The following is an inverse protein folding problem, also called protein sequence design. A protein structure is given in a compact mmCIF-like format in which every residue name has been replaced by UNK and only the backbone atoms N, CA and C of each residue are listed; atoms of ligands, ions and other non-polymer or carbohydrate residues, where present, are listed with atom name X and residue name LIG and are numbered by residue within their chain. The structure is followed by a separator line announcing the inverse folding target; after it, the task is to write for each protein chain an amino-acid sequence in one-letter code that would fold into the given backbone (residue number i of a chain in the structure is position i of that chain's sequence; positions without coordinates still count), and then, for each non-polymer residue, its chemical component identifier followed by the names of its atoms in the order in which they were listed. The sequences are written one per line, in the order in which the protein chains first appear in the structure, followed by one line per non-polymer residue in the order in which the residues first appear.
data_IF_861034867046
#
_entry.id   IF_861034867046
#
_cell.length_a   1.000
_cell.length_b   1.000
_cell.length_c   1.000
_cell.angle_alpha   90.00
_cell.angle_beta   90.00
_cell.angle_gamma   90.00
#
_symmetry.space_group_name_H-M   'P 1'
#
loop_
_entity.id
_entity.type
_entity.pdbx_description
1 polymer ?
#
# COMPACT_ATOMS: atom_id res chain seq x y z
N UNK A 1 -33.01 46.11 -46.06
CA UNK A 1 -31.66 45.85 -45.71
C UNK A 1 -31.84 44.87 -45.04
N UNK A 2 -31.94 43.36 -45.24
CA UNK A 2 -30.83 42.62 -45.40
C UNK A 2 -30.31 42.08 -43.67
N UNK A 3 -30.68 41.03 -43.23
CA UNK A 3 -31.21 39.80 -43.06
C UNK A 3 -29.31 38.94 -43.17
N UNK A 4 -29.38 38.37 -41.93
CA UNK A 4 -28.61 37.25 -41.93
C UNK A 4 -28.86 36.29 -40.63
N UNK A 5 -29.01 35.11 -41.41
CA UNK A 5 -29.47 33.93 -40.72
C UNK A 5 -28.39 33.29 -39.43
N UNK A 6 -28.72 33.06 -38.35
CA UNK A 6 -27.97 32.63 -37.77
C UNK A 6 -28.29 30.81 -37.66
N UNK A 7 -27.78 29.67 -38.25
CA UNK A 7 -28.17 28.32 -38.66
C UNK A 7 -28.69 27.54 -37.35
N UNK A 8 -30.42 26.95 -37.10
CA UNK A 8 -30.53 26.64 -35.93
C UNK A 8 -29.78 24.66 -36.66
N UNK A 9 -28.75 24.34 -36.50
CA UNK A 9 -28.87 23.10 -36.28
C UNK A 9 -29.57 22.23 -35.09
N UNK A 10 -30.32 21.76 -35.24
CA UNK A 10 -31.10 20.44 -34.48
C UNK A 10 -30.41 19.54 -34.58
N UNK A 11 -29.60 19.18 -33.74
CA UNK A 11 -29.52 17.76 -33.15
C UNK A 11 -30.02 17.04 -31.67
N UNK A 12 -31.00 16.42 -32.43
CA UNK A 12 -31.54 15.87 -31.25
C UNK A 12 -30.79 14.33 -30.68
N UNK A 13 -30.15 14.87 -29.28
CA UNK A 13 -30.59 13.21 -28.46
C UNK A 13 -30.67 13.51 -27.05
N UNK A 14 -31.48 12.28 -26.14
CA UNK A 14 -31.81 12.91 -24.95
C UNK A 14 -31.14 13.03 -23.50
N UNK A 15 -31.39 13.61 -22.51
CA UNK A 15 -31.41 13.98 -21.28
C UNK A 15 -29.57 14.04 -20.70
N UNK A 16 -29.44 15.23 -20.38
CA UNK A 16 -28.51 15.62 -19.24
C UNK A 16 -29.16 16.69 -18.77
N UNK A 17 -29.52 16.80 -17.21
CA UNK A 17 -30.31 17.93 -16.04
C UNK A 17 -29.38 18.97 -16.43
N UNK A 18 -29.23 19.85 -17.03
CA UNK A 18 -28.13 21.04 -16.79
C UNK A 18 -28.05 21.68 -15.59
N UNK A 19 -27.23 21.75 -14.55
CA UNK A 19 -27.28 22.30 -13.39
C UNK A 19 -26.24 23.84 -13.61
N UNK A 20 -26.85 24.74 -13.45
CA UNK A 20 -25.95 25.96 -13.75
C UNK A 20 -24.89 26.36 -12.85
N UNK A 21 -23.97 25.61 -12.52
CA UNK A 21 -22.90 26.62 -11.70
C UNK A 21 -22.70 28.01 -12.18
N UNK A 22 -22.74 28.94 -11.34
CA UNK A 22 -22.86 29.98 -11.54
C UNK A 22 -21.01 30.35 -10.71
N UNK A 23 -20.59 30.97 -11.75
CA UNK A 23 -18.59 31.17 -12.09
C UNK A 23 -18.22 31.67 -10.89
N UNK A 24 -17.51 31.31 -10.18
CA UNK A 24 -16.09 31.43 -9.36
C UNK A 24 -15.12 31.92 -10.80
N UNK A 25 -14.43 32.92 -10.74
CA UNK A 25 -13.36 33.25 -11.41
C UNK A 25 -11.92 32.27 -11.04
N UNK A 26 -11.72 31.21 -11.69
CA UNK A 26 -10.49 30.68 -11.49
C UNK A 26 -9.33 31.57 -12.18
N UNK A 27 -8.35 32.08 -11.20
CA UNK A 27 -7.07 32.35 -11.50
C UNK A 27 -6.25 31.18 -12.53
N UNK A 28 -5.49 32.34 -13.66
CA UNK A 28 -5.22 32.55 -14.94
C UNK A 28 -4.59 30.29 -14.07
N UNK A 29 -4.44 28.97 -15.09
CA UNK A 29 -3.41 27.73 -14.64
C UNK A 29 -2.28 28.69 -14.10
N UNK A 30 -1.38 28.85 -12.85
CA UNK A 30 0.02 28.35 -12.57
C UNK A 30 0.19 27.36 -13.53
N UNK A 31 0.95 27.19 -14.07
CA UNK A 31 2.01 25.73 -15.01
C UNK A 31 2.50 25.43 -14.08
N UNK A 32 2.22 24.54 -13.44
CA UNK A 32 2.94 23.49 -12.10
C UNK A 32 4.86 23.16 -13.02
N UNK A 33 5.10 23.80 -12.18
CA UNK A 33 6.56 23.32 -12.78
C UNK A 33 6.67 22.23 -11.51
N UNK A 34 6.53 21.28 -12.15
CA UNK A 34 7.05 19.72 -11.12
C UNK A 34 8.34 19.98 -11.73
N UNK A 35 9.47 20.22 -10.85
CA UNK A 35 10.78 19.41 -10.75
C UNK A 35 10.49 18.20 -10.41
N UNK A 36 11.25 16.65 -10.97
CA UNK A 36 11.13 15.54 -11.16
C UNK A 36 11.86 15.33 -9.48
N UNK A 37 11.61 15.88 -8.56
CA UNK A 37 11.67 15.60 -7.15
C UNK A 37 10.72 14.88 -6.53
N UNK A 38 10.71 13.68 -6.92
CA UNK A 38 10.05 12.72 -6.58
C UNK A 38 10.96 11.98 -4.97
N UNK A 39 10.69 12.07 -4.01
CA UNK A 39 10.85 11.81 -2.74
C UNK A 39 11.07 10.71 -2.73
N UNK A 40 12.29 10.34 -2.60
CA UNK A 40 13.04 9.08 -3.07
C UNK A 40 12.74 8.42 -1.93
N UNK A 41 11.77 7.24 -1.05
CA UNK A 41 12.33 6.34 0.20
C UNK A 41 13.39 6.35 0.36
N UNK A 42 14.17 6.16 1.52
CA UNK A 42 15.44 6.11 1.74
C UNK A 42 15.18 6.14 3.42
N UNK A 43 16.01 5.35 4.35
CA UNK A 43 16.50 5.44 5.56
C UNK A 43 16.74 6.72 6.04
N UNK A 44 16.58 6.96 7.26
CA UNK A 44 17.27 8.14 7.35
C UNK A 44 18.27 7.76 7.70
N UNK A 45 19.82 9.11 7.20
CA UNK A 45 20.90 9.25 7.30
C UNK A 45 20.97 9.04 9.31
N UNK A 46 21.79 7.77 9.18
CA UNK A 46 22.44 7.84 10.59
C UNK A 46 22.92 9.14 11.09
N UNK A 47 22.46 9.38 12.19
CA UNK A 47 22.98 10.86 13.32
C UNK A 47 24.46 10.84 13.82
N UNK A 48 25.15 11.99 13.32
CA UNK A 48 26.30 11.93 13.84
C UNK A 48 26.35 11.53 16.08
N UNK A 49 25.23 11.77 16.14
CA UNK A 49 24.91 11.57 17.57
C UNK A 49 23.73 11.44 17.70
N UNK A 50 23.92 9.44 18.26
CA UNK A 50 22.21 8.74 17.58
C UNK A 50 21.38 8.76 19.51
N UNK A 51 20.37 8.93 19.44
CA UNK A 51 19.54 9.51 21.13
C UNK A 51 20.04 8.45 21.84
N UNK A 52 20.39 8.66 22.92
CA UNK A 52 20.53 7.36 23.75
C UNK A 52 20.29 8.00 25.09
N UNK A 53 18.93 8.60 25.22
CA UNK A 53 18.52 9.39 26.89
C UNK A 53 18.91 7.98 28.17
N UNK A 54 19.16 7.14 27.76
CA UNK A 54 19.94 6.13 29.18
C UNK A 54 21.21 6.35 29.29
N UNK A 55 22.01 6.73 28.64
CA UNK A 55 23.55 6.77 28.00
C UNK A 55 23.66 5.29 27.19
N UNK A 56 25.02 5.05 27.47
CA UNK A 56 25.55 3.88 26.44
C UNK A 56 25.20 2.82 27.13
N UNK A 57 24.46 1.97 26.70
CA UNK A 57 23.97 0.60 27.22
C UNK A 57 24.47 -0.64 25.80
N UNK A 58 24.91 -0.67 25.16
CA UNK A 58 25.09 -1.66 24.20
C UNK A 58 25.97 -3.17 24.88
N UNK A 59 27.02 -2.62 25.73
CA UNK A 59 27.28 -3.74 26.75
C UNK A 59 27.04 -3.77 27.77
N UNK A 60 25.98 -2.90 28.53
CA UNK A 60 25.35 -2.95 29.42
C UNK A 60 25.21 -4.01 30.70
N UNK A 61 25.10 -4.24 31.68
CA UNK A 61 25.14 -5.62 32.55
C UNK A 61 23.66 -5.63 32.57
N UNK A 62 22.85 -7.18 32.43
CA UNK A 62 21.70 -7.42 33.09
C UNK A 62 21.06 -6.89 34.30
N UNK A 63 21.70 -6.17 34.95
CA UNK A 63 21.36 -5.73 36.75
C UNK A 63 21.29 -4.42 36.65
N UNK A 64 22.06 -3.35 35.57
CA UNK A 64 21.75 -2.39 35.17
C UNK A 64 20.83 -1.87 34.19
N UNK A 65 20.84 -3.17 33.25
CA UNK A 65 19.24 -2.86 32.14
C UNK A 65 17.66 -3.18 33.26
N UNK A 66 18.31 -3.73 34.34
CA UNK A 66 17.12 -4.03 35.32
C UNK A 66 16.72 -2.66 36.16
N UNK A 67 18.11 -2.35 36.49
CA UNK A 67 18.21 -0.70 37.60
C UNK A 67 17.25 0.28 36.69
N UNK A 68 17.78 0.11 35.56
CA UNK A 68 16.12 1.67 34.61
C UNK A 68 15.12 1.41 34.31
N UNK A 69 14.50 0.15 34.97
CA UNK A 69 12.98 -0.38 34.18
C UNK A 69 12.37 1.22 35.18
N UNK A 70 12.38 1.94 36.49
CA UNK A 70 11.91 2.57 36.67
C UNK A 70 11.86 3.94 36.57
N UNK A 71 12.87 4.45 35.59
CA UNK A 71 13.10 5.35 34.73
C UNK A 71 12.45 5.31 33.27
N UNK A 72 12.18 4.34 32.77
CA UNK A 72 11.92 4.15 31.65
C UNK A 72 10.46 4.28 31.48
N UNK A 73 9.72 3.73 32.57
CA UNK A 73 8.39 3.53 32.66
C UNK A 73 7.93 3.82 34.02
N UNK A 74 7.71 5.61 34.34
CA UNK A 74 7.40 5.26 35.68
C UNK A 74 6.04 5.31 36.28
N UNK A 75 6.07 5.62 37.54
CA UNK A 75 4.29 5.38 38.24
C UNK A 75 3.91 4.30 38.07
N UNK A 76 4.55 3.59 38.46
CA UNK A 76 3.78 2.03 38.02
C UNK A 76 4.06 1.31 39.86
N UNK A 77 3.48 0.34 39.88
CA UNK A 77 3.19 -0.80 41.33
C UNK A 77 4.57 -1.14 41.03
N UNK A 78 5.19 -1.71 42.63
CA UNK A 78 6.28 -2.74 42.46
C UNK A 78 6.08 -3.85 42.25
N UNK A 79 4.74 -4.35 42.17
CA UNK A 79 4.66 -5.82 41.42
C UNK A 79 5.21 -5.63 39.89
N UNK A 80 4.43 -4.56 38.95
CA UNK A 80 4.74 -4.19 38.07
C UNK A 80 6.48 -4.33 37.87
N UNK A 81 7.26 -3.31 38.35
CA UNK A 81 8.16 -3.86 38.23
C UNK A 81 9.24 -5.00 38.19
N UNK A 82 8.63 -5.60 39.36
CA UNK A 82 9.37 -6.85 39.60
C UNK A 82 8.95 -7.72 37.81
N UNK A 83 8.08 -7.66 37.76
CA UNK A 83 7.60 -8.91 36.59
C UNK A 83 8.65 -8.40 34.89
N UNK A 84 8.62 -6.53 34.68
CA UNK A 84 9.45 -6.37 33.90
C UNK A 84 11.00 -6.84 33.83
N UNK A 85 11.37 -6.88 35.43
CA UNK A 85 12.76 -6.88 35.40
C UNK A 85 12.88 -8.30 35.23
N UNK A 86 11.96 -9.44 35.85
CA UNK A 86 11.99 -10.89 35.64
C UNK A 86 11.68 -10.86 33.85
N UNK A 87 11.28 -10.04 32.96
CA UNK A 87 10.97 -10.19 31.37
C UNK A 87 12.53 -9.92 30.85
N UNK A 88 13.23 -9.02 31.35
CA UNK A 88 14.71 -8.05 31.20
C UNK A 88 15.38 -9.37 31.19
N UNK A 89 15.55 -10.17 32.61
CA UNK A 89 16.21 -10.97 33.28
C UNK A 89 16.40 -12.48 32.16
N UNK A 90 14.99 -13.01 31.58
CA UNK A 90 14.60 -13.91 30.87
C UNK A 90 15.05 -13.47 29.46
N UNK A 91 15.17 -12.30 28.85
CA UNK A 91 15.17 -11.70 27.36
C UNK A 91 16.94 -12.51 27.13
N UNK A 92 17.42 -11.42 28.51
CA UNK A 92 18.68 -10.34 27.92
C UNK A 92 19.82 -11.76 28.01
N UNK A 93 19.33 -13.23 29.58
CA UNK A 93 20.10 -14.21 29.29
C UNK A 93 19.79 -14.83 28.23
N UNK A 94 18.49 -15.32 27.30
CA UNK A 94 18.52 -15.80 26.35
C UNK A 94 19.41 -15.11 25.49
N UNK A 95 19.58 -14.13 25.19
CA UNK A 95 20.33 -13.29 24.23
C UNK A 95 21.69 -13.57 24.21
N UNK A 96 22.78 -13.66 25.81
CA UNK A 96 23.89 -14.24 25.79
C UNK A 96 24.13 -15.27 25.24
N UNK A 97 23.24 -15.83 24.88
CA UNK A 97 23.57 -17.35 24.61
C UNK A 97 23.88 -17.26 22.72
N UNK A 98 23.49 -16.12 22.30
CA UNK A 98 23.84 -15.47 20.69
C UNK A 98 25.67 -15.15 20.68
N UNK A 99 25.70 -15.82 19.89
CA UNK A 99 27.24 -14.77 19.08
C UNK A 99 27.04 -13.44 19.18
N UNK A 100 27.94 -12.54 19.19
CA UNK A 100 28.18 -10.89 19.45
C UNK A 100 28.88 -10.30 20.83
N UNK A 101 29.32 -9.23 20.77
CA UNK A 101 30.42 -8.32 21.33
C UNK A 101 29.08 -7.80 22.35
N UNK A 102 28.27 -7.04 21.51
CA UNK A 102 27.16 -6.25 22.42
C UNK A 102 25.40 -6.42 22.24
N UNK A 103 24.67 -6.61 22.97
CA UNK A 103 23.20 -6.62 22.56
C UNK A 103 22.65 -6.37 21.53
N UNK A 104 23.28 -5.27 20.50
CA UNK A 104 22.62 -5.35 19.03
C UNK A 104 23.20 -6.65 18.30
N UNK A 105 24.10 -6.92 18.80
CA UNK A 105 24.88 -8.34 17.13
C UNK A 105 24.37 -9.47 17.94
N UNK A 106 23.97 -9.19 19.14
CA UNK A 106 23.33 -10.70 19.75
C UNK A 106 21.84 -10.69 19.04
N UNK A 107 21.13 -9.57 19.13
CA UNK A 107 19.93 -9.67 18.62
C UNK A 107 19.90 -9.71 17.43
N UNK A 108 20.77 -9.60 16.34
CA UNK A 108 20.73 -9.59 14.75
C UNK A 108 21.08 -11.34 14.63
N UNK A 109 21.47 -11.89 15.36
CA UNK A 109 21.71 -13.28 16.07
C UNK A 109 21.05 -14.04 16.12
N UNK A 110 19.65 -13.09 16.48
CA UNK A 110 18.82 -14.10 16.65
C UNK A 110 17.36 -13.96 15.62
N UNK A 111 16.51 -15.33 15.81
CA UNK A 111 15.66 -15.29 15.22
C UNK A 111 14.76 -14.21 15.44
N UNK A 112 14.90 -13.51 16.31
CA UNK A 112 14.03 -12.23 16.50
C UNK A 112 14.30 -10.80 15.55
N UNK A 113 14.73 -10.79 15.08
CA UNK A 113 15.47 -9.82 13.87
C UNK A 113 15.18 -10.26 12.18
N UNK A 114 15.00 -9.11 11.39
CA UNK A 114 15.33 -9.20 10.17
C UNK A 114 13.69 -9.73 9.71
N UNK A 115 13.25 -9.92 8.29
CA UNK A 115 12.02 -9.93 7.15
C UNK A 115 10.76 -11.12 8.28
N UNK A 116 11.85 -11.95 8.46
CA UNK A 116 10.79 -13.25 9.20
C UNK A 116 10.61 -13.41 10.76
N UNK A 117 11.40 -12.70 10.95
CA UNK A 117 11.54 -12.49 12.53
C UNK A 117 10.44 -13.31 13.61
N UNK A 118 10.60 -13.82 13.89
CA UNK A 118 9.73 -14.39 15.27
C UNK A 118 9.46 -13.46 16.19
N UNK A 119 8.20 -13.65 17.15
CA UNK A 119 8.02 -13.18 18.00
C UNK A 119 8.69 -13.60 19.26
N UNK A 120 9.40 -12.67 20.21
CA UNK A 120 10.07 -13.21 21.45
C UNK A 120 9.73 -14.29 22.23
N UNK A 121 8.10 -14.12 22.47
CA UNK A 121 7.63 -14.72 23.47
C UNK A 121 7.50 -16.20 22.76
N UNK A 122 8.17 -16.59 21.83
CA UNK A 122 8.36 -17.65 20.82
C UNK A 122 9.33 -18.77 21.69
N UNK A 123 10.77 -18.25 22.13
CA UNK A 123 11.38 -18.86 22.62
C UNK A 123 10.85 -19.78 23.92
N UNK A 124 10.26 -18.97 25.02
CA UNK A 124 9.25 -19.29 26.06
C UNK A 124 8.76 -20.33 25.91
N UNK A 125 10.18 -21.75 26.77
CA UNK A 125 9.76 -22.70 26.79
C UNK A 125 8.30 -23.03 28.00
N UNK A 126 8.35 -22.61 29.27
CA UNK A 126 7.65 -22.73 30.79
C UNK A 126 6.15 -22.56 30.24
N UNK A 127 5.62 -23.44 31.01
CA UNK A 127 3.94 -23.42 31.05
C UNK A 127 3.53 -22.06 31.49
N UNK A 128 4.41 -21.14 32.01
CA UNK A 128 3.78 -20.08 32.96
C UNK A 128 3.44 -18.91 31.25
N UNK A 129 2.11 -19.11 31.57
CA UNK A 129 1.11 -17.88 30.10
C UNK A 129 2.47 -16.38 30.34
N UNK A 130 2.40 -16.06 31.85
CA UNK A 130 3.28 -14.81 32.19
C UNK A 130 4.60 -14.11 31.72
N UNK A 131 5.08 -15.80 31.51
CA UNK A 131 6.36 -15.46 31.18
C UNK A 131 6.68 -14.80 29.69
N UNK A 132 5.71 -15.40 29.03
CA UNK A 132 5.57 -15.07 27.45
C UNK A 132 4.88 -13.51 27.38
N UNK A 133 4.27 -13.24 27.84
CA UNK A 133 4.23 -11.67 27.93
C UNK A 133 4.88 -10.65 28.80
N UNK A 134 6.28 -11.06 29.97
CA UNK A 134 7.32 -10.95 30.89
C UNK A 134 8.46 -10.65 29.36
N UNK A 135 8.81 -11.04 28.73
CA UNK A 135 9.31 -11.00 27.78
C UNK A 135 8.95 -10.06 26.44
N UNK A 136 7.74 -10.26 26.01
CA UNK A 136 7.22 -9.24 25.26
C UNK A 136 7.42 -7.76 25.72
N UNK A 137 7.19 -7.44 26.94
CA UNK A 137 7.12 -6.13 27.74
C UNK A 137 8.54 -5.60 27.54
N UNK A 138 9.65 -6.98 27.85
CA UNK A 138 10.92 -6.67 28.14
C UNK A 138 11.78 -6.43 27.05
N UNK A 139 11.23 -6.89 25.71
CA UNK A 139 11.23 -6.14 24.01
C UNK A 139 10.98 -5.25 24.05
N UNK A 140 9.73 -4.73 24.42
CA UNK A 140 9.16 -3.54 24.40
C UNK A 140 10.30 -2.19 24.94
N UNK A 141 10.57 -2.57 26.18
CA UNK A 141 11.59 -1.99 26.95
C UNK A 141 13.16 -1.37 26.57
N UNK A 142 13.20 -2.89 26.25
CA UNK A 142 14.98 -2.60 25.40
C UNK A 142 14.60 -1.29 24.04
N UNK A 143 13.52 -1.67 23.46
CA UNK A 143 13.48 -1.16 22.36
C UNK A 143 13.23 0.59 22.67
N UNK A 144 12.36 1.19 24.09
CA UNK A 144 12.13 2.10 24.40
C UNK A 144 13.79 2.87 25.22
N UNK A 145 14.35 1.81 25.61
CA UNK A 145 15.49 2.36 26.08
C UNK A 145 16.44 2.53 25.03
N UNK A 146 16.33 1.95 23.82
CA UNK A 146 17.43 2.05 22.51
C UNK A 146 18.48 1.16 22.88
N UNK A 147 18.82 0.21 23.56
CA UNK A 147 19.13 -0.67 24.07
C UNK A 147 19.84 -1.75 22.67
N UNK A 148 18.32 -2.08 22.00
CA UNK A 148 17.97 -2.53 20.42
C UNK A 148 17.66 -1.61 19.71
N UNK A 149 18.39 -1.46 18.59
CA UNK A 149 17.49 -0.93 17.16
C UNK A 149 16.58 -2.80 16.26
N UNK A 150 15.30 -2.81 16.64
CA UNK A 150 15.14 -3.85 16.05
C UNK A 150 14.63 -3.02 14.16
N UNK A 151 14.77 -4.17 13.35
CA UNK A 151 14.31 -3.94 11.90
C UNK A 151 12.60 -4.08 11.93
N UNK A 152 11.96 -3.72 11.00
CA UNK A 152 10.79 -3.44 10.87
C UNK A 152 10.06 -4.66 11.07
N UNK A 153 10.42 -5.81 10.92
CA UNK A 153 9.87 -7.02 11.24
C UNK A 153 10.58 -7.86 12.65
N UNK A 154 11.31 -7.44 13.11
CA UNK A 154 11.54 -7.63 14.48
C UNK A 154 10.98 -7.22 15.23
N UNK A 155 10.43 -5.64 15.30
CA UNK A 155 9.74 -4.87 15.63
C UNK A 155 8.05 -5.52 15.54
N UNK A 156 7.64 -5.71 13.90
CA UNK A 156 6.28 -5.78 13.79
C UNK A 156 6.22 -6.94 14.08
N UNK A 157 7.01 -8.61 14.52
CA UNK A 157 6.37 -9.72 14.99
C UNK A 157 6.14 -9.78 16.33
N UNK A 158 5.90 -8.34 16.65
CA UNK A 158 5.69 -8.54 18.31
C UNK A 158 4.54 -6.86 18.22
N UNK A 159 3.34 -7.50 19.31
CA UNK A 159 2.43 -6.76 19.94
C UNK A 159 2.56 -5.90 20.97
N UNK A 160 2.58 -4.33 20.36
CA UNK A 160 2.87 -3.32 21.45
C UNK A 160 1.59 -2.03 21.15
N UNK A 161 0.39 -2.92 21.79
CA UNK A 161 -0.72 -1.61 21.77
C UNK A 161 -0.12 -0.23 22.45
N UNK A 162 0.34 -0.39 23.49
CA UNK A 162 0.30 0.77 24.21
C UNK A 162 2.01 1.87 23.91
N UNK A 163 2.78 1.09 23.46
CA UNK A 163 4.21 1.57 22.73
C UNK A 163 4.11 3.06 22.49
N UNK A 164 3.29 3.52 21.88
CA UNK A 164 3.68 5.13 21.83
C UNK A 164 3.66 5.78 23.60
N UNK A 165 3.11 5.18 24.64
CA UNK A 165 2.72 5.60 25.73
C UNK A 165 4.45 5.84 26.88
N UNK A 166 4.79 4.75 26.21
CA UNK A 166 6.29 4.32 27.25
C UNK A 166 7.31 5.15 25.96
N UNK A 167 7.50 4.78 24.71
CA UNK A 167 8.67 5.19 24.21
C UNK A 167 8.54 6.90 24.15
N UNK A 168 7.31 7.64 24.11
CA UNK A 168 7.33 9.07 24.31
C UNK A 168 8.26 9.54 25.60
N UNK A 169 7.73 9.61 26.35
CA UNK A 169 8.58 9.44 27.67
C UNK A 169 9.74 9.34 28.18
N UNK A 170 10.01 7.91 27.46
CA UNK A 170 11.52 7.29 27.43
C UNK A 170 12.29 7.98 26.21
N UNK A 171 12.19 8.71 25.50
CA UNK A 171 12.64 8.89 24.38
C UNK A 171 13.05 10.43 24.74
N UNK A 172 12.83 11.20 25.62
CA UNK A 172 13.24 12.69 26.01
C UNK A 172 13.33 13.74 24.95
N UNK A 173 12.81 13.71 24.06
CA UNK A 173 12.34 14.35 23.08
C UNK A 173 11.44 15.19 22.67
N UNK A 174 11.80 16.75 22.80
CA UNK A 174 10.59 17.85 23.22
C UNK A 174 10.24 17.34 21.64
N UNK A 175 10.82 17.48 20.42
CA UNK A 175 10.18 17.39 19.23
C UNK A 175 9.00 16.11 19.12
N UNK A 176 8.76 15.60 19.69
CA UNK A 176 8.40 14.25 19.93
C UNK A 176 6.65 14.72 20.46
N UNK A 177 7.56 15.25 22.07
CA UNK A 177 6.13 15.63 22.83
C UNK A 177 5.18 16.38 22.35
N UNK A 178 5.60 17.84 21.09
CA UNK A 178 5.27 18.63 20.64
C UNK A 178 4.58 17.76 19.54
N UNK A 179 5.08 16.98 18.69
CA UNK A 179 4.35 16.06 18.09
C UNK A 179 2.92 15.43 18.25
N UNK A 180 3.25 14.79 19.45
CA UNK A 180 2.15 14.25 20.73
C UNK A 180 0.90 14.76 20.86
N UNK A 181 1.49 16.10 21.24
CA UNK A 181 0.31 16.92 21.40
C UNK A 181 -0.49 17.63 20.13
N UNK A 182 0.46 17.51 19.41
CA UNK A 182 -0.63 17.99 17.96
C UNK A 182 -1.54 16.70 17.35
N UNK A 183 -1.00 15.92 17.88
CA UNK A 183 -2.06 14.12 17.57
C UNK A 183 -3.48 14.46 18.66
N UNK A 184 -3.28 14.51 20.07
CA UNK A 184 -4.61 14.81 21.02
C UNK A 184 -5.09 16.05 20.57
N UNK A 185 -4.59 17.32 19.83
CA UNK A 185 -5.65 18.24 19.74
C UNK A 185 -6.55 17.84 18.53
N UNK A 186 -6.65 16.81 17.74
CA UNK A 186 -7.22 16.70 16.79
C UNK A 186 -8.51 15.54 17.51
N UNK A 187 -9.40 16.81 17.71
CA UNK A 187 -11.02 16.20 18.11
C UNK A 187 -11.44 14.90 17.66
N UNK A 188 -11.45 15.22 15.68
CA UNK A 188 -11.96 14.84 14.60
C UNK A 188 -11.50 13.28 14.53
N UNK A 189 -10.52 13.07 15.41
CA UNK A 189 -9.86 12.11 15.06
C UNK A 189 -10.34 10.75 16.52
N UNK A 190 -10.87 9.84 16.21
CA UNK A 190 -10.87 8.54 17.36
C UNK A 190 -9.68 8.34 17.76
N UNK A 191 -9.94 7.48 19.31
CA UNK A 191 -8.74 7.62 19.93
C UNK A 191 -7.94 6.26 19.74
N UNK A 192 -8.59 5.39 18.79
CA UNK A 192 -7.89 4.36 18.20
C UNK A 192 -6.75 4.51 17.56
N UNK A 193 -7.27 5.79 16.58
CA UNK A 193 -6.36 6.37 15.05
C UNK A 193 -6.06 7.26 15.48
N UNK A 194 -5.31 8.09 16.80
CA UNK A 194 -4.81 8.81 17.66
C UNK A 194 -3.64 7.88 17.75
N UNK A 195 -3.76 6.95 19.14
CA UNK A 195 -2.88 6.13 19.23
C UNK A 195 -2.10 5.37 17.97
N UNK A 196 -2.75 4.99 16.84
CA UNK A 196 -1.89 4.73 15.75
C UNK A 196 -0.99 5.49 15.24
N UNK A 197 -1.36 6.64 14.78
CA UNK A 197 -0.25 7.88 14.57
C UNK A 197 0.91 8.00 15.11
N UNK A 198 0.38 7.92 16.62
CA UNK A 198 1.91 8.24 17.50
C UNK A 198 2.39 7.05 17.48
N UNK A 199 2.15 5.54 17.05
CA UNK A 199 2.48 4.12 16.94
C UNK A 199 3.42 4.78 15.90
N UNK A 200 2.94 4.74 14.79
CA UNK A 200 3.32 4.88 13.42
C UNK A 200 4.76 5.52 13.36
N UNK A 201 4.55 6.77 14.18
CA UNK A 201 5.92 7.36 13.81
C UNK A 201 6.95 6.82 15.44
N UNK A 202 6.59 6.47 16.77
CA UNK A 202 7.52 5.72 17.54
C UNK A 202 8.16 4.30 16.90
N UNK A 203 7.26 3.91 16.04
CA UNK A 203 7.90 2.88 15.41
C UNK A 203 8.77 2.86 14.39
N UNK A 204 8.81 4.12 13.58
CA UNK A 204 9.24 5.01 12.61
C UNK A 204 10.90 4.80 13.54
N UNK A 205 11.05 6.10 14.39
CA UNK A 205 11.83 6.45 15.53
C UNK A 205 13.06 5.20 15.70
N UNK A 206 12.19 4.23 16.37
CA UNK A 206 12.82 3.31 17.19
C UNK A 206 13.51 2.17 15.46
N UNK A 207 13.08 1.86 14.92
CA UNK A 207 13.69 1.21 13.63
C UNK A 207 15.05 1.63 12.69
N UNK A 208 14.58 3.07 12.75
CA UNK A 208 15.45 3.89 12.07
C UNK A 208 16.94 4.42 13.37
N UNK A 209 16.24 4.10 14.68
CA UNK A 209 17.64 4.57 15.39
C UNK A 209 17.89 5.81 15.55
N UNK A 210 16.77 6.70 15.28
CA UNK A 210 16.96 8.70 15.04
C UNK A 210 15.66 9.03 16.04
N UNK A 211 15.82 10.12 16.48
CA UNK A 211 15.15 11.20 16.70
C UNK A 211 14.15 11.85 15.75
N UNK A 212 13.19 12.73 16.26
CA UNK A 212 11.73 13.26 15.72
C UNK A 212 12.57 14.33 14.45
N UNK A 213 13.72 14.88 14.89
CA UNK A 213 14.13 15.73 14.07
C UNK A 213 14.70 15.82 12.81
N UNK A 214 15.37 14.30 13.06
CA UNK A 214 16.45 13.45 11.41
C UNK A 214 14.86 12.96 11.45
N UNK A 215 13.51 12.66 11.23
CA UNK A 215 12.34 12.29 10.82
C UNK A 215 11.86 13.02 9.43
N UNK A 216 12.81 12.81 8.55
CA UNK A 216 12.57 13.50 6.96
C UNK A 216 11.71 12.54 6.25
N UNK A 217 10.81 13.21 5.12
CA UNK A 217 10.09 13.03 4.27
C UNK A 217 10.21 11.88 3.97
N UNK A 218 11.36 11.09 3.09
CA UNK A 218 12.06 10.14 2.78
C UNK A 218 12.08 8.52 3.74
N UNK A 219 12.77 9.41 4.95
CA UNK A 219 12.98 7.92 6.30
C UNK A 219 10.98 7.67 6.72
N UNK A 220 10.19 8.50 6.24
CA UNK A 220 8.91 8.29 7.19
C UNK A 220 8.28 7.65 5.92
N UNK A 221 8.58 7.49 4.46
CA UNK A 221 8.04 7.40 3.31
C UNK A 221 8.77 6.19 3.56
N UNK A 222 10.03 5.97 3.44
CA UNK A 222 10.89 4.56 3.71
C UNK A 222 10.35 3.35 4.55
N UNK A 223 9.75 4.27 5.92
CA UNK A 223 9.35 2.83 6.85
C UNK A 223 7.78 2.45 6.54
N UNK A 224 7.05 3.37 5.93
CA UNK A 224 5.47 3.11 5.20
C UNK A 224 5.84 2.25 4.01
N UNK A 225 6.95 1.89 3.24
CA UNK A 225 6.86 1.20 2.17
C UNK A 225 7.19 -0.31 2.55
N UNK A 226 8.10 -0.41 3.78
CA UNK A 226 8.95 -1.40 4.34
C UNK A 226 7.54 -2.28 4.88
N UNK A 227 6.72 -1.39 5.45
CA UNK A 227 5.50 -2.08 6.57
C UNK A 227 4.12 -2.44 5.49
N UNK A 228 4.77 -1.71 4.40
CA UNK A 228 4.07 -2.51 3.27
C UNK A 228 4.35 -3.93 2.66
N UNK A 229 5.40 -3.48 2.46
CA UNK A 229 6.26 -5.04 1.46
C UNK A 229 6.22 -5.87 2.44
N UNK A 230 6.27 -5.57 4.02
CA UNK A 230 6.13 -7.32 4.54
C UNK A 230 4.58 -7.19 5.16
N UNK A 231 3.80 -6.58 5.03
CA UNK A 231 2.57 -6.95 4.87
C UNK A 231 2.23 -6.71 6.25
N UNK A 232 2.70 -6.01 7.39
CA UNK A 232 2.87 -5.50 8.67
C UNK A 232 1.67 -4.17 8.97
N UNK A 233 1.66 -3.79 8.07
CA UNK A 233 0.72 -2.36 8.18
C UNK A 233 -0.95 -3.02 8.81
N UNK A 234 -1.32 -2.27 9.94
CA UNK A 234 -2.37 -2.82 10.72
C UNK A 234 -3.81 -2.64 10.37
N UNK A 235 -4.36 -4.01 10.83
CA UNK A 235 -5.42 -4.00 9.71
C UNK A 235 -5.14 -4.79 8.09
N UNK A 236 -4.48 -4.61 8.16
CA UNK A 236 -4.01 -5.56 6.59
C UNK A 236 -3.67 -7.15 6.87
N UNK A 237 -4.21 -7.67 7.38
CA UNK A 237 -4.31 -9.19 7.40
C UNK A 237 -4.12 -9.78 6.06
N UNK A 238 -2.34 -9.61 5.69
CA UNK A 238 -1.83 -10.66 4.65
C UNK A 238 -2.36 -9.35 3.28
N UNK A 239 -2.42 -7.79 3.36
CA UNK A 239 -2.93 -7.16 2.39
C UNK A 239 -1.72 -6.10 2.32
N UNK A 240 -0.94 -6.18 1.10
CA UNK A 240 -0.03 -5.44 0.73
C UNK A 240 -0.65 -3.71 -0.05
N UNK A 241 -2.09 -3.76 -0.15
CA UNK A 241 -2.32 -2.57 -0.34
C UNK A 241 -2.50 -1.39 0.64
N UNK A 242 -1.92 -1.57 1.74
CA UNK A 242 -2.44 -0.38 2.79
C UNK A 242 -1.10 -0.12 3.11
N UNK A 243 -1.24 0.99 3.63
CA UNK A 243 0.49 1.95 4.07
C UNK A 243 0.18 2.58 5.28
N UNK A 244 1.33 2.75 6.28
CA UNK A 244 1.22 2.88 7.57
C UNK A 244 1.46 4.61 7.56
N UNK A 245 1.67 5.27 8.41
CA UNK A 245 1.97 6.62 8.84
C UNK A 245 1.20 8.04 7.88
N UNK A 246 0.34 7.00 7.36
CA UNK A 246 -0.69 8.25 6.70
C UNK A 246 -0.72 9.79 6.83
N UNK A 247 -1.70 9.29 8.51
CA UNK A 247 -1.98 10.35 9.86
C UNK A 247 -0.79 10.68 9.96
N UNK A 248 0.08 10.56 10.38
CA UNK A 248 1.56 10.91 11.08
C UNK A 248 1.74 12.10 10.65
N UNK A 249 2.03 11.48 8.76
CA UNK A 249 2.57 12.84 7.85
C UNK A 249 1.74 13.69 7.66
N UNK A 250 0.57 14.01 7.85
CA UNK A 250 -0.30 15.14 7.86
C UNK A 250 -0.57 15.94 9.10
N UNK A 251 0.03 15.25 9.95
CA UNK A 251 -0.01 16.20 11.38
C UNK A 251 1.73 16.84 11.43
N UNK A 252 2.88 15.90 11.01
CA UNK A 252 4.33 16.54 10.49
C UNK A 252 4.16 17.28 10.09
N UNK A 253 3.46 17.47 8.82
CA UNK A 253 3.35 18.58 7.68
C UNK A 253 2.57 19.47 8.08
N UNK A 254 1.62 19.30 8.86
CA UNK A 254 0.35 20.35 9.77
C UNK A 254 1.45 21.39 10.76
N UNK A 255 2.43 20.76 11.45
CA UNK A 255 3.03 21.24 12.28
C UNK A 255 4.52 22.22 11.93
N UNK A 256 4.50 21.55 10.45
CA UNK A 256 5.75 22.41 9.57
C UNK A 256 7.01 21.44 10.35
N UNK A 257 7.23 20.42 10.38
CA UNK A 257 8.27 19.27 10.66
C UNK A 257 8.72 18.80 9.18
N UNK A 258 8.11 19.08 8.24
CA UNK A 258 8.70 19.08 7.08
C UNK A 258 9.41 20.10 6.26
N UNK A 259 10.15 19.74 5.34
CA UNK A 259 10.87 20.86 4.65
C UNK A 259 10.08 21.71 3.82
N UNK A 260 9.59 22.97 3.42
CA UNK A 260 9.25 23.60 2.52
C UNK A 260 9.20 23.03 1.06
N UNK A 261 7.49 23.02 0.57
CA UNK A 261 7.56 22.28 -0.83
C UNK A 261 7.00 20.43 -0.70
N UNK A 262 7.12 20.03 0.38
CA UNK A 262 6.65 18.75 1.13
C UNK A 262 5.16 18.60 0.41
N UNK A 263 4.36 18.05 0.25
CA UNK A 263 3.39 17.82 0.12
C UNK A 263 2.60 17.21 1.20
N UNK A 264 0.98 17.53 1.33
CA UNK A 264 0.66 17.65 2.43
C UNK A 264 0.09 16.14 3.20
N UNK A 265 0.37 15.23 1.94
CA UNK A 265 -0.63 13.90 2.06
C UNK A 265 0.86 12.59 1.30
N UNK A 266 1.10 12.09 2.56
CA UNK A 266 2.15 10.74 1.70
C UNK A 266 1.03 10.05 0.88
N UNK A 267 0.27 9.96 0.19
CA UNK A 267 -0.44 9.24 -0.83
C UNK A 267 0.26 10.12 -2.06
N UNK A 268 0.72 11.24 -2.30
CA UNK A 268 1.03 12.06 -3.60
C UNK A 268 2.21 10.98 -3.88
N UNK A 269 2.74 10.92 -2.82
CA UNK A 269 4.31 10.03 -3.06
C UNK A 269 4.41 8.21 -3.39
N UNK A 270 3.10 7.59 -2.43
CA UNK A 270 2.70 6.44 -2.55
C UNK A 270 2.59 5.69 -4.02
N UNK A 271 1.61 6.75 -4.44
CA UNK A 271 1.21 6.58 -6.00
C UNK A 271 2.39 7.25 -6.60
N UNK A 272 3.71 6.82 -6.96
CA UNK A 272 4.35 6.69 -8.08
C UNK A 272 3.16 7.21 -9.21
N UNK A 273 3.43 7.92 -10.30
CA UNK A 273 2.63 8.50 -10.88
C UNK A 273 2.00 7.58 -11.61
N UNK A 274 0.65 8.10 -12.46
CA UNK A 274 0.14 6.99 -13.57
C UNK A 274 1.54 6.35 -14.60
N UNK A 275 1.35 5.06 -14.45
CA UNK A 275 2.33 3.93 -14.78
C UNK A 275 1.56 3.97 -16.32
N UNK A 276 3.03 4.62 -17.02
CA UNK A 276 3.07 4.52 -18.56
C UNK A 276 2.60 3.18 -19.10
N UNK A 277 1.76 2.89 -20.93
CA UNK A 277 1.22 1.39 -21.44
C UNK A 277 1.97 0.76 -21.14
N UNK A 278 3.83 0.78 -21.36
CA UNK A 278 4.84 -0.27 -20.98
C UNK A 278 4.67 -1.03 -19.61
N UNK A 279 4.65 0.30 -18.54
CA UNK A 279 4.82 0.08 -16.81
C UNK A 279 3.82 -1.12 -16.92
N UNK A 280 2.25 -0.81 -17.74
CA UNK A 280 1.07 -1.47 -17.22
C UNK A 280 0.71 -2.47 -17.74
N UNK A 281 1.61 -3.26 -18.86
CA UNK A 281 2.17 -4.60 -19.67
C UNK A 281 3.04 -4.96 -18.94
N UNK A 282 4.04 -4.43 -18.58
CA UNK A 282 4.99 -5.22 -17.56
C UNK A 282 4.70 -5.41 -16.11
N UNK A 283 3.63 -5.64 -15.82
CA UNK A 283 2.97 -6.07 -14.42
C UNK A 283 2.59 -7.54 -15.02
N UNK A 284 2.53 -7.96 -16.34
CA UNK A 284 2.26 -9.41 -16.65
C UNK A 284 3.63 -10.32 -17.06
N UNK A 285 4.16 -10.99 -16.99
CA UNK A 285 5.45 -11.63 -17.27
C UNK A 285 5.10 -12.38 -18.87
N UNK A 286 5.12 -11.92 -19.65
CA UNK A 286 4.87 -11.87 -21.38
C UNK A 286 6.10 -12.68 -21.93
N UNK A 287 6.06 -13.77 -22.40
CA UNK A 287 6.89 -14.34 -23.06
C UNK A 287 7.43 -13.76 -24.64
N UNK A 288 6.18 -13.61 -25.41
CA UNK A 288 6.33 -12.89 -26.26
C UNK A 288 6.51 -11.34 -26.72
N UNK A 289 7.54 -11.40 -27.07
CA UNK A 289 8.28 -9.89 -27.04
C UNK A 289 7.50 -9.20 -27.56
N UNK A 290 6.96 -9.53 -29.04
CA UNK A 290 6.47 -9.17 -30.58
C UNK A 290 4.94 -8.79 -29.94
N UNK A 291 4.38 -9.53 -29.24
CA UNK A 291 2.99 -9.58 -28.69
C UNK A 291 2.95 -8.37 -27.54
N UNK A 292 3.72 -8.60 -26.55
CA UNK A 292 3.98 -7.42 -25.58
C UNK A 292 4.07 -6.24 -26.27
N UNK A 293 4.82 -6.15 -27.47
CA UNK A 293 4.99 -4.51 -28.05
C UNK A 293 3.61 -4.20 -28.46
N UNK A 294 3.23 -5.15 -29.17
CA UNK A 294 1.71 -4.83 -29.86
C UNK A 294 0.44 -4.10 -29.05
N UNK A 295 0.90 -4.90 -27.84
CA UNK A 295 -0.01 -4.49 -26.54
C UNK A 295 -0.04 -3.11 -25.96
N UNK A 296 0.98 -2.75 -25.81
CA UNK A 296 1.66 -1.57 -25.55
C UNK A 296 1.82 -0.40 -25.92
N UNK A 297 1.82 -0.66 -27.91
CA UNK A 297 1.26 0.00 -29.12
C UNK A 297 -0.29 0.39 -29.21
N UNK A 298 -1.05 -0.41 -28.68
CA UNK A 298 -2.28 -0.73 -28.96
C UNK A 298 -2.74 0.76 -27.68
N UNK A 299 -2.09 0.21 -26.45
CA UNK A 299 -2.83 1.39 -25.27
C UNK A 299 -2.11 2.78 -25.55
N UNK A 300 -1.00 2.70 -26.12
CA UNK A 300 -0.24 4.15 -26.29
C UNK A 300 -1.52 4.69 -27.39
N UNK A 301 -2.06 4.42 -28.60
CA UNK A 301 -2.64 4.65 -29.55
C UNK A 301 -4.22 4.71 -29.03
N UNK A 302 -4.44 4.23 -27.66
CA UNK A 302 -5.68 4.63 -26.91
C UNK A 302 -5.67 5.82 -26.09
N UNK A 303 -4.40 6.04 -25.99
CA UNK A 303 -3.88 6.82 -24.48
C UNK A 303 -5.03 8.50 -25.14
N UNK A 304 -5.01 8.91 -26.20
CA UNK A 304 -5.83 9.85 -26.90
C UNK A 304 -7.36 10.18 -26.36
N UNK A 305 -7.76 8.95 -26.12
CA UNK A 305 -9.65 8.64 -26.42
C UNK A 305 -9.63 7.87 -25.20
N UNK A 306 -8.84 7.40 -24.21
CA UNK A 306 -9.35 6.68 -22.77
C UNK A 306 -8.58 7.21 -21.60
N UNK A 307 -9.38 7.53 -20.34
CA UNK A 307 -8.97 7.52 -19.06
C UNK A 307 -7.84 6.77 -18.60
N UNK A 308 -7.14 7.19 -17.81
CA UNK A 308 -6.32 5.95 -16.85
C UNK A 308 -6.72 5.13 -16.66
N UNK A 309 -7.91 4.68 -15.81
CA UNK A 309 -8.30 3.61 -15.15
C UNK A 309 -8.72 2.75 -16.10
N UNK A 310 -9.46 3.15 -17.36
CA UNK A 310 -10.18 2.21 -18.36
C UNK A 310 -9.18 1.87 -19.50
N UNK A 311 -7.64 2.20 -19.63
CA UNK A 311 -6.47 1.90 -19.81
C UNK A 311 -5.69 1.07 -19.27
N UNK A 312 -5.76 1.60 -18.13
CA UNK A 312 -5.18 0.65 -16.80
C UNK A 312 -6.22 -0.95 -16.61
N UNK A 313 -7.17 -1.02 -17.14
CA UNK A 313 -8.52 -2.02 -16.89
C UNK A 313 -8.06 -2.62 -18.26
N UNK A 314 -8.10 -2.20 -19.62
CA UNK A 314 -7.40 -3.06 -20.87
C UNK A 314 -5.90 -3.58 -20.72
N UNK A 315 -5.16 -2.91 -19.72
CA UNK A 315 -3.73 -3.62 -19.77
C UNK A 315 -4.03 -5.06 -19.48
N UNK A 316 -4.51 -4.91 -17.80
CA UNK A 316 -4.98 -6.05 -17.15
C UNK A 316 -5.24 -6.92 -17.88
N UNK A 317 -6.69 -6.77 -18.70
CA UNK A 317 -6.82 -7.80 -19.91
C UNK A 317 -6.74 -8.24 -20.48
N UNK A 318 -5.63 -7.20 -21.09
CA UNK A 318 -5.28 -8.16 -22.79
C UNK A 318 -3.77 -8.84 -22.37
N UNK A 319 -2.97 -8.25 -21.59
CA UNK A 319 -1.80 -8.76 -21.01
C UNK A 319 -1.84 -9.77 -19.93
N UNK A 320 -2.79 -9.13 -18.96
CA UNK A 320 -2.71 -10.18 -17.85
C UNK A 320 -3.75 -11.69 -18.08
N UNK A 321 -4.95 -10.76 -18.61
CA UNK A 321 -6.26 -12.04 -18.59
C UNK A 321 -6.29 -13.06 -19.93
N UNK A 322 -5.93 -12.47 -21.29
CA UNK A 322 -5.73 -12.95 -22.16
C UNK A 322 -4.38 -13.62 -22.46
N UNK A 323 -3.87 -12.77 -22.37
CA UNK A 323 -2.22 -13.04 -23.23
C UNK A 323 -1.32 -14.11 -22.85
N UNK A 324 -1.19 -13.49 -21.59
CA UNK A 324 -0.45 -14.35 -20.00
C UNK A 324 -1.00 -15.84 -20.00
N UNK A 325 -2.58 -16.15 -19.90
CA UNK A 325 -3.55 -17.41 -20.13
C UNK A 325 -2.85 -17.87 -21.38
N UNK A 326 -3.18 -17.23 -22.56
CA UNK A 326 -2.83 -17.96 -23.62
C UNK A 326 -1.49 -18.28 -23.74
N UNK A 327 -0.16 -17.92 -23.44
CA UNK A 327 0.93 -18.25 -23.67
C UNK A 327 1.13 -19.55 -22.47
N UNK A 328 0.25 -19.51 -21.65
CA UNK A 328 0.56 -20.71 -20.40
C UNK A 328 -0.35 -22.46 -20.99
N UNK A 329 -1.12 -22.04 -22.04
CA UNK A 329 -1.78 -22.79 -22.89
C UNK A 329 -0.57 -23.33 -24.13
N UNK A 330 -0.84 -22.31 -24.96
CA UNK A 330 0.28 -22.88 -26.33
C UNK A 330 1.86 -21.76 -25.82
N UNK A 331 2.65 -22.23 -25.28
CA UNK A 331 3.71 -21.65 -24.98
C UNK A 331 4.98 -20.89 -26.19
N UNK A 332 4.15 -21.57 -27.38
CA UNK A 332 4.91 -20.75 -28.56
C UNK A 332 3.77 -20.25 -29.55
N UNK A 333 3.01 -19.68 -28.86
CA UNK A 333 2.14 -19.21 -29.79
C UNK A 333 2.66 -17.30 -29.57
N UNK A 334 3.17 -17.35 -31.04
CA UNK A 334 4.05 -15.88 -31.66
C UNK A 334 2.91 -15.11 -31.84
N UNK A 335 1.93 -14.99 -32.45
CA UNK A 335 0.50 -14.18 -32.90
C UNK A 335 -0.49 -14.37 -32.56
N UNK A 336 -1.17 -13.18 -32.76
CA UNK A 336 -2.76 -13.25 -32.48
C UNK A 336 -3.67 -14.37 -33.12
N UNK A 337 -3.21 -14.52 -34.13
CA UNK A 337 -4.18 -15.91 -34.62
C UNK A 337 -4.22 -17.36 -33.97
N UNK A 338 -5.61 -17.67 -33.72
CA UNK A 338 -5.61 -18.48 -32.49
C UNK A 338 -6.24 -19.81 -32.75
N UNK A 339 -5.81 -21.09 -32.81
CA UNK A 339 -6.64 -22.02 -32.85
C UNK A 339 -8.00 -22.45 -32.12
N UNK A 340 -9.25 -23.16 -33.05
CA UNK A 340 -10.25 -23.19 -31.88
C UNK A 340 -10.41 -23.80 -30.62
N UNK A 341 -8.68 -24.65 -31.11
CA UNK A 341 -8.78 -25.58 -29.93
C UNK A 341 -8.25 -24.40 -28.46
N UNK A 342 -6.88 -23.73 -28.80
CA UNK A 342 -6.75 -23.14 -27.50
C UNK A 342 -7.26 -22.09 -27.11
N UNK A 343 -8.56 -21.17 -28.19
CA UNK A 343 -9.50 -20.37 -27.76
C UNK A 343 -10.44 -21.29 -26.73
N UNK A 344 -10.68 -22.39 -27.00
CA UNK A 344 -11.80 -22.95 -26.05
C UNK A 344 -11.16 -23.26 -24.78
N UNK A 345 -10.11 -24.02 -24.92
CA UNK A 345 -9.36 -24.19 -23.87
C UNK A 345 -9.31 -22.83 -22.84
N UNK A 346 -8.91 -21.74 -23.21
CA UNK A 346 -8.78 -20.73 -22.69
C UNK A 346 -9.65 -19.76 -22.09
N UNK A 347 -11.10 -20.14 -23.07
CA UNK A 347 -12.40 -19.81 -22.30
C UNK A 347 -12.93 -20.67 -20.90
N UNK A 348 -11.80 -22.26 -21.17
CA UNK A 348 -12.51 -22.66 -19.77
C UNK A 348 -11.95 -21.93 -18.67
N UNK A 349 -10.42 -21.65 -18.80
CA UNK A 349 -9.35 -21.31 -17.72
C UNK A 349 -10.40 -19.76 -17.37
N UNK A 350 -10.29 -19.33 -17.81
CA UNK A 350 -10.88 -18.27 -17.48
C UNK A 350 -12.35 -17.79 -16.93
N UNK A 351 -13.56 -18.80 -17.22
CA UNK A 351 -14.72 -19.47 -16.26
C UNK A 351 -14.65 -19.59 -15.05
N UNK A 352 -13.77 -19.36 -14.17
CA UNK A 352 -13.39 -19.63 -12.78
C UNK A 352 -12.38 -18.17 -12.44
N UNK A 353 -12.48 -18.12 -11.11
CA UNK A 353 -11.21 -17.38 -10.79
C UNK A 353 -9.95 -18.51 -10.53
N UNK A 354 -8.87 -17.80 -10.80
CA UNK A 354 -7.55 -18.27 -10.37
C UNK A 354 -7.34 -19.11 -8.97
N UNK A 355 -7.00 -17.83 -8.03
CA UNK A 355 -7.35 -18.33 -6.35
C UNK A 355 -8.09 -19.15 -5.95
N UNK A 356 -9.85 -19.23 -6.61
CA UNK A 356 -10.62 -20.03 -5.96
C UNK A 356 -11.62 -20.76 -7.65
N UNK A 357 -11.26 -21.98 -7.52
CA UNK A 357 -11.80 -22.65 -8.82
C UNK A 357 -13.17 -22.74 -8.78
N UNK A 358 -13.63 -22.68 -7.18
CA UNK A 358 -15.14 -23.23 -6.94
C UNK A 358 -16.32 -22.22 -7.27
N UNK A 359 -15.23 -20.57 -7.51
CA UNK A 359 -16.36 -19.70 -7.72
C UNK A 359 -16.25 -19.07 -9.33
N UNK A 360 -17.38 -19.26 -9.79
CA UNK A 360 -17.15 -18.97 -11.36
C UNK A 360 -17.20 -17.37 -11.61
N UNK A 361 -16.56 -16.53 -13.03
CA UNK A 361 -16.69 -15.26 -13.02
C UNK A 361 -17.91 -14.73 -13.49
N UNK A 362 -17.93 -13.80 -12.96
CA UNK A 362 -19.42 -12.91 -13.39
C UNK A 362 -19.11 -12.14 -14.23
N UNK A 363 -17.94 -11.69 -14.55
CA UNK A 363 -17.63 -10.36 -15.56
C UNK A 363 -16.81 -11.22 -16.79
N UNK A 364 -17.04 -12.56 -17.27
CA UNK A 364 -16.38 -13.00 -18.53
C UNK A 364 -16.58 -12.05 -19.33
N UNK A 365 -17.46 -11.25 -19.39
CA UNK A 365 -17.86 -10.70 -20.96
C UNK A 365 -17.31 -9.39 -21.21
N UNK A 366 -17.09 -9.08 -20.35
CA UNK A 366 -15.95 -7.92 -20.31
C UNK A 366 -14.36 -7.88 -20.32
N UNK A 367 -14.07 -9.02 -20.66
CA UNK A 367 -13.23 -9.52 -21.01
C UNK A 367 -13.66 -9.77 -22.79
N UNK A 368 -14.14 -10.60 -22.93
CA UNK A 368 -14.50 -10.71 -24.23
C UNK A 368 -14.25 -9.67 -25.45
N UNK A 369 -14.92 -8.59 -24.42
CA UNK A 369 -15.49 -7.14 -25.20
C UNK A 369 -14.30 -6.36 -25.16
N UNK A 370 -13.17 -6.47 -24.18
CA UNK A 370 -11.61 -5.73 -24.45
C UNK A 370 -10.70 -6.91 -25.47
N UNK A 371 -11.20 -7.98 -25.85
CA UNK A 371 -10.49 -8.76 -26.72
C UNK A 371 -11.34 -8.67 -28.12
N UNK A 372 -12.27 -8.35 -28.09
CA UNK A 372 -13.03 -7.84 -29.41
C UNK A 372 -12.51 -6.58 -29.97
N UNK A 373 -12.58 -5.87 -29.00
CA UNK A 373 -12.40 -4.56 -29.65
C UNK A 373 -10.83 -4.37 -29.87
N UNK A 374 -9.81 -4.59 -29.15
CA UNK A 374 -8.67 -4.99 -29.47
C UNK A 374 -8.50 -5.93 -31.01
N UNK A 375 -9.25 -6.50 -31.46
CA UNK A 375 -8.72 -7.53 -32.58
C UNK A 375 -9.70 -6.55 -33.97
N UNK A 376 -10.83 -5.96 -33.46
CA UNK A 376 -11.47 -5.07 -34.54
C UNK A 376 -10.55 -3.73 -34.88
N UNK A 377 -9.51 -3.46 -33.76
CA UNK A 377 -9.30 -1.86 -33.91
C UNK A 377 -7.64 -2.34 -34.47
N UNK A 378 -7.11 -3.21 -34.09
CA UNK A 378 -5.99 -3.71 -35.01
C UNK A 378 -6.68 -4.11 -36.35
N UNK A 379 -7.28 -4.63 -36.79
CA UNK A 379 -8.15 -4.75 -38.29
C UNK A 379 -8.42 -3.92 -38.79
N UNK A 380 -8.97 -2.86 -38.31
CA UNK A 380 -9.17 -0.87 -38.67
C UNK A 380 -8.14 -0.32 -38.93
N UNK A 381 -7.57 -0.31 -37.97
CA UNK A 381 -6.15 0.61 -38.26
C UNK A 381 -4.98 -0.05 -39.30
N UNK A 382 -4.70 -1.43 -39.39
CA UNK A 382 -4.17 -1.63 -40.82
C UNK A 382 -4.44 -1.45 -42.04
N UNK A 383 -5.79 -1.29 -41.98
CA UNK A 383 -6.15 -0.69 -43.56
C UNK A 383 -5.34 0.46 -44.26
N UNK A 384 -5.77 1.69 -42.39
CA UNK A 384 -4.77 3.19 -43.17
C UNK A 384 -3.28 2.95 -42.67
N UNK A 385 -2.72 2.00 -41.65
CA UNK A 385 -1.09 2.24 -40.77
C UNK A 385 -0.96 0.93 -41.38
N UNK A 386 -0.76 -0.02 -42.55
CA UNK A 386 -0.15 -1.53 -42.31
C UNK A 386 0.76 -1.64 -41.85
N UNK A 387 1.96 -0.96 -42.40
CA UNK A 387 2.72 -0.88 -41.95
C UNK A 387 3.47 -1.21 -40.52
N UNK A 388 2.31 -1.02 -39.64
CA UNK A 388 2.39 -0.93 -38.30
C UNK A 388 1.63 -1.98 -37.74
N UNK A 389 0.44 -2.29 -38.41
CA UNK A 389 -1.21 -2.72 -37.42
C UNK A 389 -1.05 -4.26 -38.59
N UNK A 390 -0.59 -3.97 -39.76
CA UNK A 390 -0.98 -5.23 -40.54
C UNK A 390 -0.48 -6.42 -40.31
N UNK A 391 0.71 -6.88 -39.79
CA UNK A 391 1.41 -8.17 -39.43
C UNK A 391 0.19 -8.80 -38.00
N UNK A 392 -0.38 -7.62 -37.14
CA UNK A 392 -1.27 -8.20 -36.69
C UNK A 392 -2.80 -8.20 -36.54
N UNK A 393 -3.10 -8.34 -38.01
CA UNK A 393 -4.34 -7.98 -38.39
C UNK A 393 -4.96 -9.46 -38.40
N UNK A 394 -5.54 -9.75 -37.47
CA UNK A 394 -5.42 -11.58 -37.46
C UNK A 394 -7.12 -11.54 -37.07
N UNK A 395 -8.00 -12.86 -36.92
CA UNK A 395 -9.48 -13.65 -36.98
C UNK A 395 -9.58 -13.08 -35.58
N UNK A 396 -10.59 -12.36 -35.20
CA UNK A 396 -11.33 -12.45 -33.93
C UNK A 396 -11.66 -13.75 -33.29
N UNK A 397 -11.30 -14.00 -32.44
CA UNK A 397 -11.88 -15.39 -31.92
C UNK A 397 -13.06 -14.91 -31.09
N UNK A 398 -13.30 -14.29 -30.63
CA UNK A 398 -14.72 -13.58 -30.02
C UNK A 398 -15.67 -13.61 -31.05
N UNK A 399 -16.99 -14.62 -30.91
CA UNK A 399 -17.74 -14.57 -32.06
C UNK A 399 -18.77 -14.01 -31.92
N UNK A 400 -19.96 -13.30 -32.11
CA UNK A 400 -21.08 -12.27 -31.96
C UNK A 400 -22.19 -13.21 -31.04
N UNK A 401 -22.00 -14.12 -30.68
CA UNK A 401 -22.92 -15.61 -30.18
C UNK A 401 -22.25 -15.46 -28.60
N UNK A 402 -21.08 -15.05 -28.69
CA UNK A 402 -20.44 -15.12 -26.85
C UNK A 402 -20.77 -14.03 -26.34
N UNK A 403 -21.29 -12.89 -26.95
CA UNK A 403 -21.78 -11.58 -26.44
C UNK A 403 -23.40 -11.57 -26.02
N UNK A 404 -23.98 -12.74 -26.75
CA UNK A 404 -25.34 -12.59 -26.67
C UNK A 404 -26.48 -12.16 -24.70
N UNK A 405 -26.46 -11.65 -24.37
CA UNK A 405 -27.18 -11.55 -23.41
C UNK A 405 -26.35 -10.02 -22.33
N UNK A 406 -25.54 -9.70 -22.84
CA UNK A 406 -24.71 -8.79 -22.42
C UNK A 406 -24.84 -7.29 -21.93
N UNK A 407 -25.30 -6.79 -22.50
CA UNK A 407 -26.86 -5.87 -22.22
C UNK A 407 -27.64 -6.03 -21.12
N UNK A 408 -28.54 -7.16 -21.24
CA UNK A 408 -29.21 -7.66 -19.70
C UNK A 408 -28.33 -8.26 -18.67
N UNK A 409 -27.56 -8.46 -18.61
CA UNK A 409 -26.55 -9.48 -17.83
C UNK A 409 -25.90 -7.76 -17.13
N UNK A 410 -25.31 -6.93 -17.48
CA UNK A 410 -24.74 -5.50 -17.29
C UNK A 410 -25.82 -4.82 -16.41
N UNK A 411 -27.19 -4.61 -17.06
CA UNK A 411 -27.95 -4.43 -16.56
C UNK A 411 -27.99 -4.91 -14.95
N UNK A 412 -28.15 -5.85 -15.01
CA UNK A 412 -28.50 -7.00 -13.72
C UNK A 412 -27.49 -6.90 -12.30
N UNK A 413 -26.51 -6.58 -13.01
CA UNK A 413 -24.59 -6.10 -12.01
C UNK A 413 -25.51 -5.04 -11.68
N UNK A 414 -25.24 -3.93 -12.78
CA UNK A 414 -25.65 -2.41 -12.01
C UNK A 414 -27.03 -1.90 -11.02
N UNK A 415 -28.19 -2.93 -11.38
CA UNK A 415 -29.08 -3.11 -10.06
C UNK A 415 -29.00 -4.03 -9.00
N UNK A 416 -28.19 -4.67 -9.03
CA UNK A 416 -27.54 -5.77 -8.13
C UNK A 416 -26.68 -4.51 -6.77
N UNK A 417 -25.62 -3.51 -7.78
CA UNK A 417 -25.17 -2.84 -7.17
C UNK A 417 -26.03 -1.86 -6.05
N UNK A 418 -26.82 -1.03 -7.21
CA UNK A 418 -27.51 -0.49 -6.54
C UNK A 418 -28.65 -0.72 -5.33
N UNK A 419 -29.18 -1.93 -5.15
CA UNK A 419 -29.77 -2.89 -4.54
C UNK A 419 -29.01 -2.57 -3.24
N UNK A 420 -27.91 -3.35 -3.45
CA UNK A 420 -26.94 -3.26 -2.25
C UNK A 420 -26.49 -2.02 -1.56
N UNK A 421 -26.29 -1.01 -2.34
CA UNK A 421 -26.33 0.38 -2.05
C UNK A 421 -27.40 0.98 -0.98
N UNK A 422 -28.68 0.69 -1.87
CA UNK A 422 -29.97 0.98 -1.21
C UNK A 422 -30.21 0.33 0.18
N UNK A 423 -29.74 -0.85 0.55
CA UNK A 423 -30.09 -1.73 2.03
C UNK A 423 -29.01 -1.32 2.70
N UNK A 424 -27.53 -1.12 2.74
CA UNK A 424 -26.53 -0.88 3.53
C UNK A 424 -26.42 1.13 3.68
N UNK A 425 -27.25 1.78 3.03
CA UNK A 425 -26.61 3.04 3.34
C UNK A 425 -27.61 3.74 4.42
N UNK A 426 -28.51 3.83 4.68
CA UNK A 426 -29.34 3.27 5.97
C UNK A 426 -28.77 3.19 7.28
N UNK A 427 -27.55 2.06 7.32
CA UNK A 427 -26.72 1.55 8.39
C UNK A 427 -25.38 2.62 7.89
N UNK A 428 -25.17 3.26 7.53
CA UNK A 428 -24.29 4.16 8.16
C UNK A 428 -23.92 5.15 9.15
N UNK A 429 -25.29 5.81 9.31
CA UNK A 429 -25.22 6.44 10.66
C UNK A 429 -24.72 5.59 11.94
N UNK A 430 -25.57 4.31 11.98
CA UNK A 430 -25.30 3.63 13.18
C UNK A 430 -23.81 3.03 13.30
N UNK A 431 -23.13 3.03 12.20
CA UNK A 431 -21.84 2.03 11.85
C UNK A 431 -21.05 2.70 12.14
N UNK A 432 -21.08 4.45 11.93
CA UNK A 432 -20.22 5.54 12.18
C UNK A 432 -20.29 5.55 13.99
N UNK A 433 -20.90 5.29 14.69
CA UNK A 433 -21.45 5.36 15.95
C UNK A 433 -20.38 4.28 17.00
N UNK A 434 -20.05 3.19 15.93
CA UNK A 434 -19.65 2.15 16.58
C UNK A 434 -17.79 2.41 16.33
N UNK A 435 -17.23 3.00 15.41
CA UNK A 435 -16.08 3.30 15.00
C UNK A 435 -15.41 4.46 15.99
#
# INVERSE_FOLDING_TARGET
MANVQGTLASTYTARNRRTLFRGMDFDEPVATRFPDAAVKAAPAPRPDSPPAPFGDLTQASIQHLCSLVEQIVPGRTPSTYEKRRRGLRLLFTHLETRPGADWQTKWEASPFDGDKALPVKTFVTSDRAQDRHDVTSAAKLAFCARVIQPSVGGFRANTFSDYPEWFGPASRDPALDVFYAAVDARPDLGLSYRIRIKFDVACALTTQGIALEHLTPEALLHYSLECRRLGVTHGARGDQSRFAALGAWEILHSIGHFPPGTPSTLRKFIYTGQLTPEQMVDRYPLRSQAVRQVIIDYLVRRQADTDYITRDGLARLLAGTFWSKIEKICPGQADLTLSQDVWDQWRAEIAFWEKDRSRERKNIESILLAIRGFYLDLQSWAVDEPERWGSWAAPCPVRPQDLKGFSKRRREMSRRMADRTRQRQPLLPDLVKYV
#
